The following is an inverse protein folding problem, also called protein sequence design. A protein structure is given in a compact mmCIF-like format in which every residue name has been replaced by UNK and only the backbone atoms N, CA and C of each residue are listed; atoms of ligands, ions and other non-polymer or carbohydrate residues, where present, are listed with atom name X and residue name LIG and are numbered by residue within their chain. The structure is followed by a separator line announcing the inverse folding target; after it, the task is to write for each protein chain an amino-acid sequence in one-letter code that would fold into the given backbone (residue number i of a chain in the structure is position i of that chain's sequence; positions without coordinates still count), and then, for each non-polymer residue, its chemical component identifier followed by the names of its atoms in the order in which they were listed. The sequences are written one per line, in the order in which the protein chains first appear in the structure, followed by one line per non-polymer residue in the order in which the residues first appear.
data_IF_956581572467
#
_entry.id   IF_956581572467
#
_cell.length_a   1.000
_cell.length_b   1.000
_cell.length_c   1.000
_cell.angle_alpha   90.00
_cell.angle_beta   90.00
_cell.angle_gamma   90.00
#
_symmetry.space_group_name_H-M   'P 1'
#
loop_
_entity.id
_entity.type
_entity.pdbx_description
1 polymer ?
#
# COMPACT_ATOMS: atom_id res chain seq x y z
N UNK A 1 -3.46 -22.34 17.92
CA UNK A 1 -3.39 -22.98 16.27
C UNK A 1 -3.07 -22.06 15.30
N UNK A 2 -1.64 -21.92 14.97
CA UNK A 2 -0.77 -21.44 14.58
C UNK A 2 0.50 -22.22 14.16
N UNK A 3 0.02 -23.08 12.91
CA UNK A 3 1.14 -23.79 12.11
C UNK A 3 0.94 -23.95 10.87
N UNK A 4 1.15 -23.18 9.94
CA UNK A 4 1.53 -22.69 8.41
C UNK A 4 2.51 -22.90 8.42
N UNK A 5 3.28 -23.47 8.89
CA UNK A 5 5.06 -22.74 7.99
C UNK A 5 5.57 -24.59 7.58
N UNK A 6 5.09 -25.38 7.10
CA UNK A 6 5.34 -26.12 6.17
C UNK A 6 5.45 -26.28 4.74
N UNK A 7 4.83 -25.04 4.31
CA UNK A 7 5.38 -24.40 3.37
C UNK A 7 6.48 -23.58 3.00
N UNK A 8 7.21 -23.62 4.20
CA UNK A 8 8.68 -22.44 3.89
C UNK A 8 9.57 -23.32 3.24
N UNK A 9 10.20 -22.23 2.65
CA UNK A 9 11.39 -22.71 1.44
C UNK A 9 12.26 -23.90 1.91
N UNK A 10 13.36 -24.29 1.76
CA UNK A 10 14.76 -24.71 2.38
C UNK A 10 15.15 -23.73 3.05
N UNK A 11 15.57 -23.88 3.97
CA UNK A 11 16.48 -22.70 4.31
C UNK A 11 15.83 -21.19 5.12
N UNK A 12 14.41 -20.89 5.01
CA UNK A 12 13.51 -19.95 6.10
C UNK A 12 13.62 -20.07 7.21
N UNK A 13 14.39 -19.51 7.66
CA UNK A 13 14.74 -18.84 9.62
C UNK A 13 13.66 -18.67 10.07
N UNK A 14 13.17 -19.16 10.98
CA UNK A 14 11.93 -18.45 11.58
C UNK A 14 12.07 -16.89 12.38
N UNK A 15 11.32 -15.87 11.92
CA UNK A 15 11.68 -14.75 12.85
C UNK A 15 11.29 -14.72 14.40
N UNK A 16 11.95 -13.96 15.18
CA UNK A 16 11.87 -13.87 16.67
C UNK A 16 10.27 -13.47 17.09
N UNK A 17 9.90 -14.19 18.30
CA UNK A 17 8.44 -13.71 18.54
C UNK A 17 8.84 -12.26 18.72
N UNK A 18 8.08 -11.20 18.24
CA UNK A 18 8.23 -9.73 18.39
C UNK A 18 7.46 -9.59 20.02
N UNK A 19 7.88 -9.09 21.16
CA UNK A 19 7.10 -8.74 22.42
C UNK A 19 6.01 -7.50 21.70
N UNK A 20 4.73 -7.61 22.15
CA UNK A 20 3.73 -6.56 21.85
C UNK A 20 3.90 -5.29 22.65
N UNK A 21 4.19 -5.55 24.08
CA UNK A 21 4.71 -4.64 25.15
C UNK A 21 5.75 -3.54 24.65
N UNK A 22 5.40 -2.54 24.09
CA UNK A 22 6.67 -1.72 23.94
C UNK A 22 7.20 -1.81 22.17
N UNK A 23 5.97 -2.72 21.42
CA UNK A 23 6.29 -2.54 20.35
C UNK A 23 6.28 -0.55 19.24
N UNK A 24 5.91 -0.03 20.07
CA UNK A 24 5.63 1.16 19.63
C UNK A 24 6.65 2.16 20.72
N UNK A 25 7.34 1.40 21.17
CA UNK A 25 8.35 2.37 21.87
C UNK A 25 9.40 2.95 21.01
N UNK A 26 10.10 3.78 21.38
CA UNK A 26 11.04 4.47 20.52
C UNK A 26 12.20 4.14 20.85
N UNK A 27 12.18 3.07 21.36
CA UNK A 27 13.73 2.09 21.33
C UNK A 27 14.56 1.67 20.14
N UNK A 28 15.29 1.99 19.98
CA UNK A 28 16.64 1.75 19.00
C UNK A 28 17.36 0.21 19.10
N UNK A 29 17.36 0.13 20.82
CA UNK A 29 17.46 -1.01 20.77
C UNK A 29 16.62 -2.33 20.64
N UNK A 30 14.99 -2.32 20.48
CA UNK A 30 13.99 -2.97 20.77
C UNK A 30 13.95 -4.16 20.01
N UNK A 31 13.61 -5.10 19.89
CA UNK A 31 13.21 -5.98 19.06
C UNK A 31 13.14 -5.81 17.81
N UNK A 32 12.08 -5.10 17.61
CA UNK A 32 11.81 -4.55 15.90
C UNK A 32 13.40 -4.03 15.30
N UNK A 33 14.12 -3.33 15.67
CA UNK A 33 15.52 -2.77 15.04
C UNK A 33 16.49 -3.92 15.30
N UNK A 34 16.44 -4.96 15.85
CA UNK A 34 17.65 -6.17 15.99
C UNK A 34 18.08 -7.34 14.44
N UNK A 35 16.99 -6.82 13.12
CA UNK A 35 16.24 -7.40 12.34
C UNK A 35 18.06 -7.15 11.25
N UNK A 36 18.42 -5.43 11.79
CA UNK A 36 19.75 -5.12 10.61
C UNK A 36 21.08 -5.48 11.83
N UNK A 37 20.99 -6.54 12.65
CA UNK A 37 22.30 -7.29 13.20
C UNK A 37 22.22 -8.73 12.41
N UNK A 38 21.00 -8.68 12.38
CA UNK A 38 21.12 -10.08 10.93
C UNK A 38 21.91 -10.02 9.92
N UNK A 39 21.88 -8.98 9.15
CA UNK A 39 22.25 -8.32 7.87
C UNK A 39 24.49 -8.79 7.94
N UNK A 40 24.52 -8.07 9.64
CA UNK A 40 25.92 -8.25 9.79
C UNK A 40 25.98 -9.85 10.50
N UNK A 41 25.70 -10.34 10.83
CA UNK A 41 25.79 -11.36 11.25
C UNK A 41 25.92 -12.53 9.86
N UNK A 42 25.63 -12.49 8.81
CA UNK A 42 25.57 -13.27 7.94
C UNK A 42 26.37 -12.69 6.53
N UNK A 43 27.32 -11.45 7.28
CA UNK A 43 28.03 -10.79 6.37
C UNK A 43 29.60 -11.84 7.06
N UNK A 44 29.97 -12.75 6.77
CA UNK A 44 31.67 -13.35 7.04
C UNK A 44 32.21 -12.14 7.36
N UNK A 45 33.42 -12.52 8.12
CA UNK A 45 34.66 -11.41 8.01
C UNK A 45 34.75 -10.06 7.42
N UNK A 46 34.14 -9.99 6.03
CA UNK A 46 34.05 -8.95 5.60
C UNK A 46 32.62 -8.19 5.66
N UNK A 47 33.68 -7.21 6.36
CA UNK A 47 32.23 -6.11 7.10
C UNK A 47 31.99 -5.00 6.34
N UNK A 48 31.34 -5.36 4.69
CA UNK A 48 30.96 -4.22 4.12
C UNK A 48 29.57 -4.64 3.89
N UNK A 49 28.62 -3.10 4.50
CA UNK A 49 27.23 -3.13 4.76
C UNK A 49 26.75 -3.24 3.14
N UNK A 50 25.70 -3.91 3.10
CA UNK A 50 24.91 -4.18 1.67
C UNK A 50 24.97 -2.39 0.93
N UNK A 51 24.72 -1.80 -0.11
CA UNK A 51 24.95 -0.92 -0.78
C UNK A 51 23.63 0.30 -0.18
N UNK A 52 22.64 -0.54 -0.26
CA UNK A 52 21.34 0.33 0.10
C UNK A 52 21.26 0.96 1.81
N UNK A 53 22.08 0.18 2.29
CA UNK A 53 22.07 0.20 3.50
C UNK A 53 23.82 1.45 4.15
N UNK A 54 24.26 1.23 2.86
CA UNK A 54 26.06 1.67 3.10
C UNK A 54 25.92 3.44 2.25
N UNK A 55 25.57 3.35 1.61
CA UNK A 55 25.48 4.03 0.08
C UNK A 55 24.07 4.85 0.31
N UNK A 56 23.97 6.69 0.26
CA UNK A 56 23.15 7.36 0.55
C UNK A 56 22.96 7.62 -1.02
N UNK A 57 23.33 7.35 -1.79
CA UNK A 57 22.77 7.63 -3.33
C UNK A 57 21.68 6.52 -3.59
N UNK A 58 22.16 5.48 -3.16
CA UNK A 58 21.36 4.27 -3.38
C UNK A 58 20.12 4.50 -2.50
N UNK A 59 20.08 5.04 -1.10
CA UNK A 59 19.11 5.24 -0.68
C UNK A 59 17.67 6.02 -1.57
N UNK A 60 18.55 7.69 -2.09
CA UNK A 60 18.06 7.99 -2.85
C UNK A 60 17.18 7.71 -3.85
N UNK A 61 17.99 7.13 -4.84
CA UNK A 61 17.82 5.98 -5.56
C UNK A 61 16.42 5.25 -5.41
N UNK A 62 16.18 4.66 -4.41
CA UNK A 62 15.71 3.59 -4.33
C UNK A 62 14.26 4.13 -3.58
N UNK A 63 14.09 5.22 -2.88
CA UNK A 63 13.27 6.60 -2.33
C UNK A 63 12.44 7.04 -3.56
N UNK A 64 13.62 7.60 -4.80
CA UNK A 64 12.78 8.33 -5.52
C UNK A 64 12.29 7.21 -7.17
N UNK A 65 12.74 6.05 -6.87
CA UNK A 65 11.79 4.61 -7.67
C UNK A 65 10.47 4.31 -6.85
N UNK A 66 10.47 4.36 -5.41
CA UNK A 66 9.21 3.70 -5.01
C UNK A 66 8.45 4.84 -4.72
N UNK A 67 8.86 6.26 -4.63
CA UNK A 67 7.72 7.34 -5.24
C UNK A 67 7.34 7.42 -6.55
N UNK A 68 8.20 7.41 -7.31
CA UNK A 68 7.68 7.38 -8.91
C UNK A 68 6.94 6.17 -9.22
N UNK A 69 6.89 4.96 -8.91
CA UNK A 69 5.78 3.71 -8.46
C UNK A 69 4.52 4.16 -7.95
N UNK A 70 4.87 4.99 -7.15
CA UNK A 70 3.60 5.24 -6.11
C UNK A 70 2.97 6.00 -6.86
N UNK A 71 3.37 7.29 -7.49
CA UNK A 71 2.75 8.15 -8.21
C UNK A 71 2.16 7.95 -9.64
N UNK A 72 2.48 6.79 -9.98
CA UNK A 72 2.29 5.77 -11.42
C UNK A 72 1.03 4.85 -11.00
N UNK A 73 1.65 4.08 -9.78
CA UNK A 73 -0.43 3.73 -9.86
C UNK A 73 -1.25 4.36 -9.21
N UNK A 74 -0.87 5.37 -8.43
CA UNK A 74 -2.21 6.37 -8.02
C UNK A 74 -2.88 6.67 -9.20
N UNK A 75 -1.67 7.38 -10.08
CA UNK A 75 -2.62 8.24 -11.38
C UNK A 75 -3.17 6.97 -12.37
N UNK A 76 -3.06 5.67 -12.07
CA UNK A 76 -3.82 4.70 -12.87
C UNK A 76 -5.61 4.47 -11.89
N UNK A 77 -5.41 4.74 -10.59
CA UNK A 77 -6.36 4.34 -9.79
C UNK A 77 -7.37 5.50 -9.99
N UNK A 78 -6.66 6.94 -9.74
CA UNK A 78 -7.53 8.37 -10.33
C UNK A 78 -8.28 7.88 -11.39
N UNK A 79 -7.28 7.53 -12.56
CA UNK A 79 -7.74 7.42 -14.28
C UNK A 79 -9.24 6.80 -14.15
N UNK A 80 -9.22 5.47 -13.00
CA UNK A 80 -10.58 4.62 -13.10
C UNK A 80 -11.22 5.19 -12.19
N UNK A 81 -11.24 5.60 -11.04
CA UNK A 81 -12.56 6.04 -10.51
C UNK A 81 -13.09 7.64 -11.05
N UNK A 82 -12.09 8.27 -11.67
CA UNK A 82 -12.78 9.41 -12.71
C UNK A 82 -13.53 8.63 -13.42
N UNK A 83 -13.30 7.73 -14.17
CA UNK A 83 -14.18 7.16 -15.49
C UNK A 83 -15.22 6.50 -15.24
N UNK A 84 -15.48 5.90 -13.66
CA UNK A 84 -16.26 5.06 -13.08
C UNK A 84 -17.61 6.25 -12.39
N UNK A 85 -16.94 7.61 -11.99
CA UNK A 85 -17.46 8.59 -11.31
C UNK A 85 -18.55 9.16 -12.50
N UNK A 86 -18.20 9.43 -14.13
CA UNK A 86 -18.63 9.99 -14.82
C UNK A 86 -19.70 8.77 -15.44
N UNK A 87 -19.64 7.58 -15.29
CA UNK A 87 -20.46 6.87 -15.89
C UNK A 87 -21.59 6.90 -14.75
N UNK A 88 -21.11 7.05 -13.23
CA UNK A 88 -22.52 7.32 -12.40
C UNK A 88 -23.44 8.59 -12.87
N UNK A 89 -22.53 9.43 -12.64
CA UNK A 89 -22.65 11.20 -12.66
C UNK A 89 -23.82 10.69 -14.30
N UNK A 90 -23.57 10.86 -15.26
CA UNK A 90 -24.50 10.72 -16.58
C UNK A 90 -25.50 9.60 -16.54
N UNK A 91 -25.69 8.44 -15.44
CA UNK A 91 -26.97 7.74 -15.51
C UNK A 91 -27.71 8.68 -14.47
N UNK A 92 -27.25 9.03 -13.20
CA UNK A 92 -28.16 9.34 -12.60
C UNK A 92 -28.41 10.95 -12.74
N UNK A 93 -27.83 11.71 -13.63
CA UNK A 93 -28.34 12.88 -14.21
C UNK A 93 -29.47 12.27 -14.92
N UNK A 94 -29.37 11.47 -16.05
CA UNK A 94 -30.88 10.86 -17.12
C UNK A 94 -31.63 10.70 -16.24
N UNK A 95 -31.49 9.74 -14.89
CA UNK A 95 -32.68 9.38 -14.24
C UNK A 95 -33.43 10.39 -13.41
N UNK A 96 -32.53 11.80 -13.10
CA UNK A 96 -33.18 13.06 -12.68
C UNK A 96 -34.16 13.58 -13.61
N UNK A 97 -33.71 14.22 -15.05
CA UNK A 97 -33.62 14.49 -16.18
C UNK A 97 -35.61 13.86 -16.39
N UNK A 98 -35.12 12.63 -16.63
CA UNK A 98 -36.18 11.51 -16.79
C UNK A 98 -37.72 12.04 -15.71
N UNK A 99 -37.47 12.29 -14.58
CA UNK A 99 -38.22 12.36 -13.48
C UNK A 99 -38.64 13.55 -13.35
N UNK A 100 -38.13 14.42 -13.92
CA UNK A 100 -38.46 16.11 -13.76
C UNK A 100 -39.66 16.42 -15.40
N UNK A 101 -39.53 15.53 -16.20
CA UNK A 101 -39.94 15.41 -17.11
C UNK A 101 -41.45 14.53 -16.71
N UNK A 102 -41.52 13.53 -16.25
CA UNK A 102 -42.66 12.44 -16.29
C UNK A 102 -43.03 13.52 -14.97
N UNK A 103 -42.89 14.05 -14.18
CA UNK A 103 -43.46 15.33 -13.05
C UNK A 103 -43.97 16.75 -14.16
N UNK A 104 -43.69 17.13 -14.50
CA UNK A 104 -43.67 18.27 -15.49
C UNK A 104 -45.61 17.43 -16.37
N UNK A 105 -45.37 16.37 -17.37
CA UNK A 105 -46.45 15.71 -18.07
C UNK A 105 -47.33 15.42 -17.33
N UNK A 106 -47.45 14.70 -15.94
CA UNK A 106 -48.12 14.67 -15.19
C UNK A 106 -49.17 15.89 -14.59
N UNK A 107 -48.30 17.25 -14.40
CA UNK A 107 -48.95 18.22 -14.11
C UNK A 107 -50.02 19.22 -15.14
N UNK A 108 -49.49 18.56 -16.35
CA UNK A 108 -50.08 18.90 -18.08
C UNK A 108 -51.13 18.10 -18.20
N UNK A 109 -51.57 16.94 -17.71
CA UNK A 109 -52.66 16.28 -17.91
C UNK A 109 -53.83 15.82 -16.91
N UNK A 110 -53.66 16.78 -15.72
CA UNK A 110 -54.42 16.79 -15.06
C UNK A 110 -55.19 18.23 -14.75
N UNK A 111 -55.71 18.71 -15.81
CA UNK A 111 -56.35 19.61 -15.92
C UNK A 111 -57.26 19.46 -16.95
#
# INVERSE_FOLDING_TARGET
MLDAWDDAPRGTIRPEKLDRKGLFSLDVDGAIWKGLHILEAGLGDNRVPPQWLADENMWVAIIAYLDWKGCHAELNIIKHEVANMHVWYVEEHDAIQTAIHEAGMHSNDTC
#
